data_IF_921982434335
#
_entry.id   IF_921982434335
#
_cell.length_a   1.000
_cell.length_b   1.000
_cell.length_c   1.000
_cell.angle_alpha   90.00
_cell.angle_beta   90.00
_cell.angle_gamma   90.00
#
_symmetry.space_group_name_H-M   'P 1'
#
loop_
_entity.id
_entity.type
_entity.pdbx_description
1 polymer ?
#
# COMPACT_ATOMS: atom_id res chain seq x y z
N UNK A 1 13.77 -6.43 -27.22
CA UNK A 1 13.32 -4.82 -26.40
C UNK A 1 14.64 -4.99 -25.02
N UNK A 2 15.12 -4.23 -25.37
CA UNK A 2 16.83 -3.86 -24.25
C UNK A 2 16.11 -3.46 -22.54
N UNK A 3 16.66 -4.23 -21.97
CA UNK A 3 16.22 -3.87 -20.75
C UNK A 3 17.33 -2.74 -20.18
N UNK A 4 16.64 -1.56 -20.61
CA UNK A 4 17.21 -0.56 -19.84
C UNK A 4 17.37 -0.67 -18.26
N UNK A 5 18.43 -0.36 -17.55
CA UNK A 5 19.03 -0.58 -15.97
C UNK A 5 17.92 0.85 -15.95
N UNK A 6 16.61 1.06 -14.85
CA UNK A 6 15.98 1.65 -13.88
C UNK A 6 17.16 2.44 -13.53
N UNK A 7 17.13 3.56 -13.74
CA UNK A 7 18.24 4.75 -12.93
C UNK A 7 17.67 4.86 -11.74
N UNK A 8 18.16 3.93 -10.77
CA UNK A 8 17.57 4.00 -9.46
C UNK A 8 18.07 5.12 -8.40
N UNK A 9 18.72 6.38 -8.97
CA UNK A 9 19.30 7.66 -8.93
C UNK A 9 18.10 8.34 -8.61
N UNK A 10 16.47 8.57 -9.37
CA UNK A 10 15.85 9.04 -9.73
C UNK A 10 14.27 8.13 -9.28
N UNK A 11 14.35 7.90 -8.01
CA UNK A 11 12.82 7.47 -7.68
C UNK A 11 11.89 8.19 -7.81
N UNK A 12 10.53 7.67 -8.46
CA UNK A 12 9.17 8.38 -8.36
C UNK A 12 8.70 8.71 -7.46
N UNK A 13 9.15 7.83 -6.42
CA UNK A 13 8.35 7.85 -4.44
C UNK A 13 9.66 9.35 -4.43
N UNK A 14 9.34 10.59 -4.74
CA UNK A 14 10.18 11.40 -3.56
C UNK A 14 9.29 11.85 -2.20
N UNK A 15 10.22 11.89 -1.08
CA UNK A 15 10.08 12.41 0.20
C UNK A 15 8.33 13.41 0.11
N UNK A 16 8.03 14.36 -0.83
CA UNK A 16 6.92 15.06 -1.01
C UNK A 16 5.76 13.77 -1.49
N UNK A 17 6.06 12.92 -2.64
CA UNK A 17 5.47 11.93 -3.03
C UNK A 17 4.74 10.99 -1.98
N UNK A 18 5.56 10.50 -1.25
CA UNK A 18 5.37 9.39 0.20
C UNK A 18 4.48 10.46 0.63
N UNK A 19 5.06 11.33 1.21
CA UNK A 19 3.58 11.87 2.16
C UNK A 19 2.34 12.41 1.56
N UNK A 20 2.05 12.04 0.00
CA UNK A 20 0.47 12.04 -0.25
C UNK A 20 -0.18 10.58 -0.14
N UNK A 21 0.39 9.41 0.20
CA UNK A 21 0.19 8.17 1.12
C UNK A 21 -0.66 8.80 1.74
N UNK A 22 -2.20 7.48 2.32
CA UNK A 22 -2.72 7.42 3.19
C UNK A 22 -2.47 7.01 4.12
N UNK A 23 -2.46 7.33 5.70
CA UNK A 23 -2.21 6.99 6.94
C UNK A 23 -3.15 5.03 6.57
N UNK A 24 -3.17 4.52 7.35
CA UNK A 24 -3.91 3.32 7.60
C UNK A 24 -5.19 3.99 7.89
N UNK A 25 -5.33 5.19 9.06
CA UNK A 25 -6.83 5.27 9.73
C UNK A 25 -7.45 6.12 8.02
N UNK A 26 -6.64 6.90 7.40
CA UNK A 26 -7.02 7.75 6.43
C UNK A 26 -7.52 6.28 5.13
N UNK A 27 -6.86 5.26 4.91
CA UNK A 27 -7.30 4.89 4.17
C UNK A 27 -8.74 3.36 4.16
N UNK A 28 -8.46 2.86 5.76
CA UNK A 28 -10.01 2.85 6.15
C UNK A 28 -11.15 3.50 5.82
N UNK A 29 -10.65 4.97 6.18
CA UNK A 29 -11.95 5.98 6.28
C UNK A 29 -12.53 6.13 4.80
N UNK A 30 -11.07 6.26 3.84
CA UNK A 30 -11.36 5.67 1.79
C UNK A 30 -12.16 4.63 1.96
N UNK A 31 -12.17 3.23 2.24
CA UNK A 31 -12.70 2.14 1.61
C UNK A 31 -14.21 2.12 1.78
N UNK A 32 -14.42 3.27 2.70
CA UNK A 32 -15.90 3.11 3.35
C UNK A 32 -16.81 4.23 2.23
N UNK A 33 -15.89 5.09 1.86
CA UNK A 33 -16.31 6.01 0.58
C UNK A 33 -17.20 5.82 -0.14
N UNK A 34 -18.59 6.70 -0.61
CA UNK A 34 -19.53 6.30 -1.88
C UNK A 34 -18.43 6.56 -3.39
N UNK A 35 -17.44 7.30 -2.99
CA UNK A 35 -16.21 7.46 -3.97
C UNK A 35 -15.67 5.63 -4.48
N UNK A 36 -15.22 5.40 -3.60
CA UNK A 36 -14.35 4.69 -3.75
C UNK A 36 -15.43 2.94 -4.47
N UNK A 37 -16.49 3.21 -3.42
CA UNK A 37 -17.86 1.91 -4.36
C UNK A 37 -18.03 2.07 -6.03
N UNK A 38 -17.71 3.35 -6.00
CA UNK A 38 -17.67 3.62 -7.68
C UNK A 38 -16.85 2.74 -8.67
N UNK A 39 -16.05 2.60 -7.61
CA UNK A 39 -14.21 1.81 -9.28
C UNK A 39 -14.72 0.42 -8.93
N UNK A 40 -13.96 -0.41 -9.70
CA UNK A 40 -14.42 -1.14 -10.25
C UNK A 40 -13.23 -2.34 -8.94
N UNK A 41 -13.91 -2.97 -8.99
CA UNK A 41 -12.93 -4.87 -8.24
C UNK A 41 -12.71 -6.01 -8.96
N UNK A 42 -12.00 -6.44 -8.34
CA UNK A 42 -11.52 -7.97 -9.10
C UNK A 42 -12.78 -8.19 -9.78
N UNK A 43 -11.94 -8.36 -11.04
CA UNK A 43 -13.09 -8.83 -12.40
C UNK A 43 -13.85 -7.81 -12.91
N UNK A 44 -13.90 -6.92 -12.55
CA UNK A 44 -15.11 -5.45 -13.16
C UNK A 44 -16.23 -5.87 -12.19
N UNK A 45 -16.11 -6.13 -11.35
CA UNK A 45 -17.44 -6.06 -9.84
C UNK A 45 -16.99 -4.70 -9.49
N UNK A 46 -18.47 -4.47 -8.13
CA UNK A 46 -18.45 -3.55 -7.96
C UNK A 46 -17.64 -3.64 -6.37
N UNK A 47 -16.93 -2.41 -6.34
CA UNK A 47 -15.82 -2.44 -4.42
C UNK A 47 -17.29 -2.42 -3.59
N UNK A 48 -16.52 -3.49 -2.36
CA UNK A 48 -17.36 -3.74 -1.34
C UNK A 48 -16.68 -2.54 -0.08
N UNK A 49 -17.50 -2.36 0.70
CA UNK A 49 -17.52 -1.95 2.31
C UNK A 49 -16.65 -3.01 3.01
N UNK A 50 -15.11 -2.91 2.94
CA UNK A 50 -14.04 -3.22 3.49
C UNK A 50 -13.83 -2.72 5.13
N UNK A 51 -14.27 -2.02 5.49
CA UNK A 51 -13.70 -0.36 5.99
C UNK A 51 -13.57 -1.35 7.54
N UNK A 52 -14.93 -1.56 7.98
CA UNK A 52 -14.61 -2.66 9.26
C UNK A 52 -14.13 -3.76 9.46
N UNK A 53 -14.07 -4.46 8.67
CA UNK A 53 -13.08 -5.92 8.25
C UNK A 53 -11.32 -5.63 8.65
N UNK A 54 -11.04 -4.64 7.75
CA UNK A 54 -9.69 -3.83 7.98
C UNK A 54 -9.12 -3.81 9.48
N UNK A 55 -10.57 -2.29 9.78
CA UNK A 55 -10.34 -1.64 11.26
C UNK A 55 -10.39 -3.26 12.32
N UNK A 56 -11.45 -4.22 11.99
CA UNK A 56 -10.79 -5.50 13.26
C UNK A 56 -10.27 -6.03 13.06
N UNK A 57 -9.51 -6.42 11.81
CA UNK A 57 -8.21 -7.20 11.46
C UNK A 57 -6.89 -6.02 12.34
N UNK A 58 -6.37 -4.77 12.23
CA UNK A 58 -5.48 -4.48 12.65
C UNK A 58 -5.83 -4.16 14.51
N UNK A 59 -6.89 -4.29 14.81
CA UNK A 59 -7.34 -4.42 16.46
C UNK A 59 -7.02 -5.33 16.83
N UNK A 60 -7.01 -6.65 16.20
CA UNK A 60 -7.55 -7.89 16.78
C UNK A 60 -5.04 -8.43 16.73
N UNK A 61 -4.59 -7.76 15.69
CA UNK A 61 -3.16 -8.41 15.55
C UNK A 61 -2.71 -7.59 16.42
N UNK A 62 -1.99 -8.74 16.89
CA UNK A 62 -0.11 -8.44 18.18
C UNK A 62 0.81 -9.54 17.54
N UNK A 63 1.80 -8.52 18.31
CA UNK A 63 2.87 -9.32 17.40
C UNK A 63 3.45 -9.43 19.10
N UNK A 64 4.04 -11.16 18.48
CA UNK A 64 4.52 -11.63 19.72
C UNK A 64 6.12 -10.90 20.16
N UNK A 65 6.73 -11.29 21.20
CA UNK A 65 7.37 -10.61 21.60
C UNK A 65 9.38 -10.57 20.60
N UNK A 66 9.43 -11.54 19.90
CA UNK A 66 10.31 -11.70 19.05
C UNK A 66 9.98 -10.81 17.80
N UNK A 67 8.92 -10.79 17.13
CA UNK A 67 8.60 -9.99 16.61
C UNK A 67 8.56 -8.37 16.33
N UNK A 68 8.46 -8.13 17.82
CA UNK A 68 8.49 -7.16 18.15
C UNK A 68 9.74 -6.07 18.48
N UNK A 69 10.83 -6.85 19.03
CA UNK A 69 12.30 -6.86 18.97
C UNK A 69 12.64 -7.09 17.91
N UNK A 70 12.09 -7.42 17.14
CA UNK A 70 12.83 -7.96 15.73
C UNK A 70 12.54 -6.47 14.72
N UNK A 71 11.77 -5.79 14.68
CA UNK A 71 10.97 -4.65 13.92
C UNK A 71 11.64 -2.99 14.79
N UNK A 72 12.02 -3.22 16.17
CA UNK A 72 12.58 -2.45 16.98
C UNK A 72 13.72 -2.33 16.83
N UNK A 73 14.61 -3.61 16.64
CA UNK A 73 15.93 -3.86 16.28
C UNK A 73 16.10 -3.48 14.57
N UNK A 74 15.76 -3.65 14.20
CA UNK A 74 15.88 -3.55 12.03
C UNK A 74 15.52 -1.85 12.59
N UNK A 75 14.62 -0.79 12.72
CA UNK A 75 14.13 0.00 12.69
C UNK A 75 15.58 1.24 13.04
N UNK A 76 15.86 0.82 14.92
CA UNK A 76 16.71 1.55 15.15
C UNK A 76 18.42 0.93 14.75
N UNK A 77 18.54 0.38 13.60
CA UNK A 77 19.80 0.30 12.75
C UNK A 77 20.34 1.74 12.10
N UNK A 78 22.21 1.94 12.26
CA UNK A 78 22.16 2.96 11.21
C UNK A 78 21.80 3.05 9.96
N UNK A 79 20.96 4.30 9.46
CA UNK A 79 20.27 4.09 8.47
C UNK A 79 19.44 2.47 8.01
N UNK A 80 18.60 2.38 9.24
CA UNK A 80 17.71 1.30 9.18
C UNK A 80 16.11 1.89 8.32
N UNK A 81 15.41 0.72 8.57
CA UNK A 81 13.94 1.65 7.59
C UNK A 81 13.18 2.93 8.61
N UNK A 82 13.04 3.76 8.45
CA UNK A 82 12.06 4.63 8.56
C UNK A 82 10.45 4.52 8.07
N UNK A 83 10.64 4.45 7.21
CA UNK A 83 9.20 4.32 6.03
C UNK A 83 8.81 3.13 5.80
N UNK A 84 7.71 2.72 5.63
CA UNK A 84 6.46 1.36 4.49
C UNK A 84 6.04 2.30 4.14
N UNK A 85 6.11 1.85 2.38
CA UNK A 85 5.47 2.71 1.28
C UNK A 85 4.31 1.14 0.75
N UNK A 86 2.80 1.11 1.14
CA UNK A 86 2.25 -0.05 0.68
C UNK A 86 1.44 0.83 -0.57
N UNK A 87 1.00 -0.14 -1.54
CA UNK A 87 0.64 -0.17 -2.55
C UNK A 87 -0.48 -0.91 -2.75
N UNK A 88 -1.91 -0.57 -2.72
CA UNK A 88 -2.71 -1.41 -2.05
C UNK A 88 -3.83 -1.36 -3.10
N UNK A 89 -4.79 -2.49 -2.76
CA UNK A 89 -6.17 -2.66 -3.61
C UNK A 89 -7.00 -3.53 -2.37
N UNK A 90 -8.17 -3.04 -1.71
CA UNK A 90 -9.08 -3.38 -1.09
C UNK A 90 -9.95 -4.89 -1.51
N UNK A 91 -10.00 -4.83 -2.87
CA UNK A 91 -10.54 -6.38 -3.43
C UNK A 91 -9.83 -7.38 -2.95
N UNK A 92 -8.31 -7.31 -3.71
CA UNK A 92 -7.67 -8.12 -2.87
C UNK A 92 -7.72 -8.89 -1.62
N UNK A 93 -7.99 -10.42 -1.28
CA UNK A 93 -7.63 -11.32 -0.18
C UNK A 93 -6.62 -10.75 0.35
N UNK A 94 -5.68 -10.66 -0.38
CA UNK A 94 -4.12 -10.51 0.47
C UNK A 94 -3.88 -9.22 0.94
N UNK A 95 -4.30 -7.82 0.56
CA UNK A 95 -4.01 -6.59 0.77
C UNK A 95 -4.93 -6.58 1.67
N UNK A 96 -6.44 -7.17 1.82
CA UNK A 96 -7.06 -7.10 3.33
C UNK A 96 -6.33 -8.08 4.43
N UNK A 97 -5.75 -8.85 4.39
CA UNK A 97 -4.86 -9.71 5.13
C UNK A 97 -3.58 -9.07 5.91
N UNK A 98 -3.12 -8.43 4.51
CA UNK A 98 -1.44 -8.11 4.86
C UNK A 98 -1.21 -6.63 5.55
N UNK A 99 -2.06 -5.43 4.90
CA UNK A 99 -2.22 -4.40 5.10
C UNK A 99 -2.27 -3.90 6.49
N UNK A 100 -3.11 -4.66 7.60
CA UNK A 100 -3.61 -4.52 9.16
C UNK A 100 -2.22 -4.75 9.42
N UNK A 101 -1.67 -6.09 8.74
CA UNK A 101 -0.26 -6.67 9.75
C UNK A 101 0.72 -5.35 9.59
N UNK A 102 1.02 -4.87 8.64
CA UNK A 102 1.98 -3.85 7.81
C UNK A 102 1.45 -2.28 8.58
N UNK A 103 0.30 -2.28 8.93
CA UNK A 103 0.40 -1.07 9.76
C UNK A 103 0.35 -0.92 11.15
N UNK A 104 0.30 -2.62 11.64
CA UNK A 104 0.45 -3.01 13.05
C UNK A 104 1.64 -3.02 13.33
N UNK A 105 2.77 -3.31 12.17
CA UNK A 105 4.57 -3.68 12.23
C UNK A 105 5.01 -2.44 12.45
N UNK A 106 4.42 -0.84 11.77
CA UNK A 106 4.93 -0.11 11.49
C UNK A 106 4.76 0.57 12.52
N UNK A 107 3.54 0.90 13.39
CA UNK A 107 2.99 1.11 14.33
C UNK A 107 4.35 0.91 15.41
N UNK A 108 3.98 -0.48 15.69
CA UNK A 108 5.44 -1.31 16.79
C UNK A 108 6.92 -0.63 16.68
N UNK A 109 7.16 -0.68 14.82
CA UNK A 109 8.85 -0.40 14.78
C UNK A 109 8.97 1.65 14.85
N UNK A 110 7.74 2.21 15.00
CA UNK A 110 8.32 3.53 14.77
C UNK A 110 8.00 3.52 13.54
N UNK A 111 7.85 3.20 12.57
CA UNK A 111 7.97 3.40 11.23
C UNK A 111 6.81 4.45 10.45
N UNK A 112 7.58 5.27 9.82
CA UNK A 112 6.09 6.16 9.18
C UNK A 112 5.03 5.36 7.86
N UNK A 113 4.07 5.17 8.20
CA UNK A 113 3.15 4.25 7.00
C UNK A 113 2.61 5.19 6.22
N UNK A 114 2.71 4.85 4.57
CA UNK A 114 1.97 5.92 3.18
C UNK A 114 1.27 4.36 2.62
N UNK A 115 0.02 4.90 2.63
CA UNK A 115 -1.04 3.65 1.69
C UNK A 115 -1.21 4.63 0.44
N UNK A 116 -0.85 4.01 -0.63
CA UNK A 116 -1.32 4.30 -2.23
C UNK A 116 -2.24 2.99 -2.69
N UNK A 117 -3.40 3.68 -3.93
CA UNK A 117 -4.28 2.82 -4.87
C UNK A 117 -3.05 1.85 -5.94
N UNK A 118 -3.38 0.82 -5.87
CA UNK A 118 -2.84 0.28 -7.03
C UNK A 118 -3.63 0.79 -7.98
N UNK A 119 -4.86 0.47 -7.91
CA UNK A 119 -5.70 1.20 -9.52
C UNK A 119 -6.71 2.39 -9.29
N UNK A 120 -6.99 2.68 -10.39
CA UNK A 120 -7.69 3.93 -10.83
C UNK A 120 -9.26 3.67 -10.41
N UNK A 121 -10.23 4.29 -11.42
CA UNK A 121 -11.18 4.01 -11.34
C UNK A 121 -11.43 2.59 -11.97
N UNK A 122 -10.43 2.00 -12.86
CA UNK A 122 -10.58 0.71 -13.51
C UNK A 122 -9.90 -0.48 -12.47
N UNK A 123 -10.52 -1.82 -12.72
CA UNK A 123 -9.34 -2.91 -12.76
C UNK A 123 -8.10 -2.51 -12.99
N UNK A 124 -7.31 -2.80 -12.65
CA UNK A 124 -5.82 -3.18 -13.42
C UNK A 124 -6.03 -4.79 -14.16
N UNK A 125 -6.25 -5.43 -15.34
CA UNK A 125 -5.42 -6.30 -15.53
C UNK A 125 -4.36 -7.12 -16.11
N UNK A 126 -4.05 -5.61 -15.85
CA UNK A 126 -2.30 -6.17 -16.71
C UNK A 126 -1.21 -6.01 -14.83
N UNK A 127 -0.30 -7.01 -15.12
CA UNK A 127 0.41 -7.13 -13.94
C UNK A 127 1.78 -6.27 -14.49
N UNK A 128 1.88 -5.54 -15.29
CA UNK A 128 2.51 -4.08 -15.17
C UNK A 128 1.87 -2.85 -15.91
N UNK A 129 0.46 -2.54 -14.94
CA UNK A 129 0.28 -1.27 -15.46
C UNK A 129 0.63 0.06 -16.08
N UNK A 130 0.23 0.51 -16.87
CA UNK A 130 1.03 1.93 -16.96
C UNK A 130 -0.01 3.25 -16.79
N UNK A 131 0.46 4.59 -16.72
CA UNK A 131 -0.21 5.72 -16.09
C UNK A 131 -0.59 6.01 -18.17
N UNK A 132 -0.76 5.71 -19.29
CA UNK A 132 -1.16 5.77 -20.24
C UNK A 132 -2.44 4.89 -20.45
N UNK A 133 -2.44 3.66 -19.41
CA UNK A 133 -3.67 3.32 -19.32
C UNK A 133 -4.63 3.36 -18.51
N UNK A 134 -4.14 3.83 -17.50
CA UNK A 134 -4.86 4.13 -16.29
C UNK A 134 -4.13 5.55 -15.74
N UNK A 135 -4.56 6.44 -16.14
CA UNK A 135 -3.86 7.88 -15.56
C UNK A 135 -4.24 7.85 -14.14
N UNK A 136 -5.24 7.76 -13.82
CA UNK A 136 -6.06 8.06 -12.26
C UNK A 136 -4.98 7.22 -11.13
N UNK A 137 -4.43 5.87 -12.06
CA UNK A 137 -3.52 5.13 -10.68
C UNK A 137 -2.38 5.63 -10.02
N UNK A 138 -1.79 4.44 -9.25
CA UNK A 138 -0.03 4.64 -9.25
C UNK A 138 0.61 4.25 -9.92
N UNK A 139 0.46 3.60 -10.99
CA UNK A 139 0.86 2.71 -11.94
C UNK A 139 2.39 3.06 -11.98
N UNK A 140 2.56 4.43 -12.29
CA UNK A 140 4.32 5.04 -12.12
C UNK A 140 4.71 4.13 -10.80
N UNK A 141 4.44 4.09 -9.34
CA UNK A 141 5.04 4.05 -8.17
C UNK A 141 4.83 2.49 -8.49
N UNK A 142 4.32 1.37 -8.87
CA UNK A 142 4.18 -0.01 -9.28
C UNK A 142 4.58 -0.38 -10.21
N UNK A 143 5.38 0.31 -11.38
CA UNK A 143 6.21 0.08 -12.56
C UNK A 143 7.67 0.27 -11.48
N UNK A 144 7.87 0.65 -10.75
CA UNK A 144 9.41 1.30 -10.06
C UNK A 144 9.66 0.16 -8.85
N UNK A 145 8.45 -0.69 -8.76
CA UNK A 145 8.95 -1.52 -7.98
C UNK A 145 8.79 -3.33 -8.12
N UNK A 146 8.42 -3.04 -9.76
CA UNK A 146 8.08 -3.95 -10.31
C UNK A 146 8.93 -4.61 -10.96
N UNK A 147 9.78 -5.77 -10.70
CA UNK A 147 10.97 -6.44 -11.47
C UNK A 147 10.88 -6.77 -12.87
#
# INVERSE_FOLDING_TARGET
MEDTPMDRTKSVVTPQRFATGMTFDQYVAYVATPENFKREGSGGAARRDWSAHLRASYEALRLDDAQTAAIEWLAGRPNGPAKVLVIAEEWSSDCRRDVPMLARLAATGGLELRIFRRDGQKFSASHHPTLAEAPDSNADIMAEFLN
#
